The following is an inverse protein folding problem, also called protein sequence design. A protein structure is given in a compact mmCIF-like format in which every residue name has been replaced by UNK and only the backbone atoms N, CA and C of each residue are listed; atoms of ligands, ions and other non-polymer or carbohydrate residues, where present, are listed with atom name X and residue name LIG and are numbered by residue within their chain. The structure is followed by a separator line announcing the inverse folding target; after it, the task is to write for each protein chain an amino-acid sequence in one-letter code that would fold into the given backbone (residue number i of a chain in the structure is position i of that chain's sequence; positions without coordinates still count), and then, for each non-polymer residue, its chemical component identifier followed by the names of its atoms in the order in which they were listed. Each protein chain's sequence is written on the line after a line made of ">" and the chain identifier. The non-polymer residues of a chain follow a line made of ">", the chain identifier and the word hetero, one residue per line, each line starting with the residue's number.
data_IF_317409798458
#
_entry.id   IF_317409798458
#
_cell.length_a   1.000
_cell.length_b   1.000
_cell.length_c   1.000
_cell.angle_alpha   90.00
_cell.angle_beta   90.00
_cell.angle_gamma   90.00
#
_symmetry.space_group_name_H-M   'P 1'
#
loop_
_entity.id
_entity.type
_entity.pdbx_description
1 polymer ?
#
# COMPACT_ATOMS: atom_id res chain seq x y z
N UNK A 1 10.72 -21.32 -4.81
CA UNK A 1 12.00 -20.78 -4.81
C UNK A 1 11.38 -19.31 -4.03
N UNK A 2 12.05 -18.41 -2.68
CA UNK A 2 11.48 -17.23 -2.22
C UNK A 2 12.30 -16.50 -3.16
N UNK A 3 12.46 -15.23 -3.36
CA UNK A 3 13.00 -13.80 -3.90
C UNK A 3 14.16 -13.70 -2.69
N UNK A 4 15.87 -13.45 -2.92
CA UNK A 4 15.99 -12.74 -1.67
C UNK A 4 15.80 -11.21 -2.02
N UNK A 5 16.33 -10.53 -0.56
CA UNK A 5 15.65 -9.30 0.04
C UNK A 5 16.12 -7.97 -1.55
N UNK A 6 17.44 -8.31 -1.87
CA UNK A 6 17.32 -7.67 -3.26
C UNK A 6 16.83 -7.62 -4.39
N UNK A 7 16.50 -9.32 -4.57
CA UNK A 7 15.48 -9.02 -5.75
C UNK A 7 14.46 -8.44 -5.60
N UNK A 8 13.64 -8.78 -4.10
CA UNK A 8 12.76 -7.70 -3.94
C UNK A 8 12.60 -6.20 -4.12
N UNK A 9 13.51 -5.77 -3.29
CA UNK A 9 13.99 -4.56 -3.63
C UNK A 9 13.81 -3.87 -5.09
N UNK A 10 14.71 -4.77 -5.95
CA UNK A 10 14.87 -4.52 -6.98
C UNK A 10 13.33 -4.13 -7.92
N UNK A 11 12.37 -5.30 -7.45
CA UNK A 11 11.07 -5.25 -8.08
C UNK A 11 10.31 -4.22 -7.78
N UNK A 12 10.57 -4.12 -6.56
CA UNK A 12 9.53 -2.36 -5.69
C UNK A 12 10.47 -1.76 -6.95
N UNK A 13 11.32 -1.82 -6.94
CA UNK A 13 11.95 -0.03 -7.76
C UNK A 13 11.21 -0.01 -9.05
N UNK A 14 11.32 -1.28 -9.51
CA UNK A 14 10.70 -1.44 -11.39
C UNK A 14 9.27 -1.20 -11.21
N UNK A 15 8.48 -1.33 -10.49
CA UNK A 15 6.69 -1.38 -10.36
C UNK A 15 6.87 0.30 -9.74
N UNK A 16 7.57 0.69 -8.93
CA UNK A 16 7.33 1.93 -8.52
C UNK A 16 7.25 3.14 -9.10
N UNK A 17 8.96 2.83 -10.39
CA UNK A 17 8.81 3.52 -11.50
C UNK A 17 7.97 3.58 -12.61
N UNK A 18 7.11 2.48 -12.62
CA UNK A 18 6.10 2.18 -13.84
C UNK A 18 4.69 2.57 -13.44
N UNK A 19 4.61 3.15 -12.08
CA UNK A 19 3.59 4.16 -11.69
C UNK A 19 4.14 5.42 -11.13
N UNK A 20 4.96 6.09 -11.60
CA UNK A 20 5.64 7.38 -11.30
C UNK A 20 6.04 7.72 -9.71
N UNK A 21 6.33 6.57 -9.07
CA UNK A 21 7.01 7.04 -7.53
C UNK A 21 8.75 6.60 -7.63
N UNK A 22 9.23 8.06 -7.15
CA UNK A 22 10.55 8.13 -7.01
C UNK A 22 11.22 6.81 -6.40
N UNK A 23 12.59 6.28 -6.96
CA UNK A 23 13.15 5.01 -6.09
C UNK A 23 13.40 5.52 -5.27
N UNK A 24 13.77 6.90 -4.31
CA UNK A 24 14.33 7.07 -3.54
C UNK A 24 13.05 7.43 -1.81
N UNK A 25 11.72 7.17 -2.78
CA UNK A 25 10.57 6.87 -1.67
C UNK A 25 10.65 5.60 -1.59
N UNK A 26 11.16 4.49 -2.56
CA UNK A 26 10.84 2.88 -2.66
C UNK A 26 11.57 2.36 -1.32
N UNK A 27 12.35 2.53 -0.15
CA UNK A 27 13.15 1.61 0.70
C UNK A 27 12.28 0.50 1.13
N UNK A 28 12.47 -0.48 1.01
CA UNK A 28 11.93 -1.45 1.70
C UNK A 28 12.94 -1.99 3.30
N UNK A 29 12.56 -2.59 4.09
CA UNK A 29 13.32 -2.72 5.31
C UNK A 29 13.26 -4.49 5.54
N UNK A 30 14.45 -5.02 5.60
CA UNK A 30 14.50 -6.45 6.09
C UNK A 30 14.59 -6.58 7.61
N UNK A 31 14.70 -5.38 8.50
CA UNK A 31 14.42 -5.53 9.91
C UNK A 31 13.51 -4.11 10.37
N UNK A 32 12.96 -4.42 11.50
CA UNK A 32 11.92 -3.55 11.94
C UNK A 32 12.83 -1.93 12.03
N UNK A 33 11.92 -1.03 11.34
CA UNK A 33 12.40 0.59 11.46
C UNK A 33 12.57 1.16 12.85
N UNK A 34 11.14 0.39 13.84
CA UNK A 34 10.54 0.86 14.89
C UNK A 34 9.48 1.81 14.63
N UNK A 35 9.22 2.41 13.64
CA UNK A 35 8.19 3.08 13.77
C UNK A 35 6.49 2.68 13.15
N UNK A 36 6.76 1.42 12.92
CA UNK A 36 5.37 1.25 12.24
C UNK A 36 5.01 0.53 10.71
N UNK A 37 6.31 1.71 10.36
CA UNK A 37 6.38 0.28 8.47
C UNK A 37 7.35 -0.71 8.95
N UNK A 38 6.66 -1.44 7.89
CA UNK A 38 6.64 -2.94 7.95
C UNK A 38 8.19 -3.29 7.28
N UNK A 39 8.56 -4.49 8.10
CA UNK A 39 10.09 -5.26 7.22
C UNK A 39 9.37 -6.60 6.47
N UNK A 40 10.59 -7.21 5.95
CA UNK A 40 10.38 -8.30 5.52
C UNK A 40 10.82 -9.43 5.87
N UNK A 41 10.69 -10.47 6.32
CA UNK A 41 11.35 -11.76 6.91
C UNK A 41 11.14 -12.97 6.04
N UNK A 42 11.86 -14.39 6.33
CA UNK A 42 11.69 -15.21 5.94
C UNK A 42 11.19 -16.46 6.76
N UNK A 43 10.66 -17.27 6.73
CA UNK A 43 10.32 -18.30 7.82
C UNK A 43 9.38 -19.48 6.87
N UNK A 44 10.08 -20.68 7.50
CA UNK A 44 9.24 -22.03 6.86
C UNK A 44 9.20 -21.75 5.26
N UNK A 45 9.82 -21.58 4.34
CA UNK A 45 9.61 -21.28 3.10
C UNK A 45 8.34 -19.94 3.13
N UNK A 46 8.16 -19.56 3.55
CA UNK A 46 7.16 -18.42 3.36
C UNK A 46 7.91 -16.77 3.31
N UNK A 47 7.13 -15.87 3.08
CA UNK A 47 7.07 -14.46 3.10
C UNK A 47 6.37 -13.82 4.81
N UNK A 48 6.79 -13.29 4.76
CA UNK A 48 6.75 -12.61 6.51
C UNK A 48 6.80 -11.03 6.03
N UNK A 49 5.65 -10.18 5.97
CA UNK A 49 4.75 -8.70 5.87
C UNK A 49 4.50 -8.80 7.32
N UNK A 50 5.63 -7.51 8.22
CA UNK A 50 5.55 -7.26 9.45
C UNK A 50 5.54 -6.07 9.89
N UNK A 51 4.63 -5.44 10.59
CA UNK A 51 4.47 -4.05 10.92
C UNK A 51 4.37 -3.74 12.80
N UNK A 52 5.88 -3.43 12.90
CA UNK A 52 5.94 -2.90 14.76
C UNK A 52 6.71 -1.99 14.90
N UNK A 53 6.65 -1.39 15.80
CA UNK A 53 6.41 0.10 16.56
C UNK A 53 6.82 -0.37 17.88
N UNK A 54 8.08 0.67 18.21
CA UNK A 54 8.62 0.54 19.23
C UNK A 54 9.17 -1.02 20.22
N UNK A 55 9.61 -1.55 19.25
CA UNK A 55 10.08 -3.44 19.55
C UNK A 55 8.48 -4.21 20.00
N UNK A 56 7.02 -3.60 19.29
CA UNK A 56 6.51 -4.67 19.15
C UNK A 56 5.77 -4.67 18.25
N UNK A 57 5.59 -5.96 17.62
CA UNK A 57 4.89 -6.27 16.63
C UNK A 57 3.41 -6.33 16.49
N UNK A 58 2.61 -5.58 16.02
CA UNK A 58 0.75 -5.79 15.98
C UNK A 58 0.34 -6.05 14.91
N UNK A 59 0.96 -6.64 13.91
CA UNK A 59 0.29 -7.20 12.65
C UNK A 59 1.46 -7.35 11.77
N UNK A 60 0.94 -9.50 10.83
CA UNK A 60 1.48 -9.97 10.37
C UNK A 60 0.79 -10.24 9.07
N UNK A 61 1.28 -10.70 7.96
CA UNK A 61 0.62 -11.18 6.74
C UNK A 61 1.82 -12.08 6.15
N UNK A 62 1.47 -13.07 6.05
CA UNK A 62 2.51 -14.58 5.40
C UNK A 62 1.62 -14.70 4.35
N UNK A 63 2.76 -15.29 3.27
CA UNK A 63 2.75 -16.05 2.35
C UNK A 63 3.13 -16.48 1.40
N UNK A 64 3.45 -17.49 0.16
CA UNK A 64 4.27 -17.81 -0.28
C UNK A 64 4.31 -17.68 -1.83
N UNK A 65 3.02 -16.69 -1.77
CA UNK A 65 3.26 -15.85 -3.41
C UNK A 65 3.78 -14.78 -3.69
N UNK A 66 4.80 -14.61 -4.59
CA UNK A 66 5.33 -13.66 -5.05
C UNK A 66 4.44 -12.08 -4.92
N UNK A 67 3.81 -12.67 -5.95
CA UNK A 67 2.20 -11.66 -6.50
C UNK A 67 1.70 -10.64 -5.36
N UNK A 68 1.61 -11.72 -4.41
CA UNK A 68 0.60 -11.75 -2.86
C UNK A 68 1.56 -10.72 -2.38
N UNK A 69 3.02 -10.96 -2.06
CA UNK A 69 3.89 -10.08 -1.49
C UNK A 69 3.98 -8.63 -1.90
N UNK A 70 4.22 -8.33 -3.16
CA UNK A 70 4.42 -7.10 -4.17
C UNK A 70 2.91 -6.47 -3.69
N UNK A 71 2.09 -7.20 -4.09
CA UNK A 71 0.36 -6.35 -4.14
C UNK A 71 0.98 -5.30 -2.48
N UNK A 72 0.93 -6.61 -1.40
CA UNK A 72 1.17 -5.47 -0.23
C UNK A 72 2.11 -4.45 0.35
N UNK A 73 3.20 -4.76 -0.54
CA UNK A 73 4.54 -3.74 -0.27
C UNK A 73 3.71 -2.89 -1.19
N UNK A 74 3.57 -2.49 -2.86
CA UNK A 74 2.98 -1.82 -3.51
C UNK A 74 1.98 -0.96 -2.44
N UNK A 75 0.96 -1.68 -2.31
CA UNK A 75 -0.06 -0.93 -1.71
C UNK A 75 0.26 0.17 -0.41
N UNK A 76 1.39 -0.31 0.33
CA UNK A 76 1.57 0.57 1.20
C UNK A 76 2.05 2.24 0.27
N UNK A 77 2.94 1.76 -0.28
CA UNK A 77 3.71 3.21 -1.18
C UNK A 77 2.37 3.86 -2.04
N UNK A 78 1.52 3.09 -2.90
CA UNK A 78 0.41 3.79 -3.10
C UNK A 78 -0.38 4.66 -2.98
N UNK A 79 -1.03 4.06 -1.64
CA UNK A 79 -1.82 4.28 -0.71
C UNK A 79 -1.55 6.15 0.02
N UNK A 80 0.34 5.61 0.36
CA UNK A 80 1.05 7.16 0.82
C UNK A 80 0.68 8.31 -0.24
N UNK A 81 1.11 8.06 -1.45
CA UNK A 81 1.42 8.78 -2.83
C UNK A 81 -0.38 9.00 -3.21
N UNK A 82 -1.30 8.53 -3.00
CA UNK A 82 -2.49 8.41 -3.35
C UNK A 82 -3.51 9.56 -2.44
N UNK A 83 -2.89 9.46 -0.68
CA UNK A 83 -3.08 10.96 0.27
C UNK A 83 -2.71 11.65 -0.26
N UNK A 84 -1.48 11.64 -0.21
CA UNK A 84 -0.49 13.30 -0.83
C UNK A 84 -1.29 13.79 -2.00
N UNK A 85 -1.68 13.00 -2.76
CA UNK A 85 -2.37 13.77 -4.13
C UNK A 85 -3.52 14.05 -3.97
N UNK A 86 -4.74 13.23 -2.71
CA UNK A 86 -5.80 14.35 -2.11
C UNK A 86 -5.52 15.52 -1.44
N UNK A 87 -4.29 15.38 -0.36
CA UNK A 87 -3.77 16.91 -0.16
C UNK A 87 -4.00 18.00 -0.82
N UNK A 88 -3.28 17.26 -2.11
CA UNK A 88 -2.73 18.41 -3.01
C UNK A 88 -4.31 19.21 -3.76
N UNK A 89 -4.91 18.10 -4.15
CA UNK A 89 -6.35 18.56 -4.95
C UNK A 89 -7.55 18.05 -4.26
N UNK A 90 -7.85 18.68 -2.65
CA UNK A 90 -8.39 18.46 -1.85
C UNK A 90 -9.45 19.12 -2.30
N UNK A 91 -10.91 18.76 -2.01
CA UNK A 91 -12.15 19.18 -2.15
C UNK A 91 -12.97 19.97 -0.77
N UNK A 92 -12.94 20.91 -0.16
CA UNK A 92 -13.59 21.18 0.54
C UNK A 92 -14.85 20.41 0.69
N UNK A 93 -14.88 19.92 2.16
CA UNK A 93 -16.18 19.75 2.88
C UNK A 93 -16.51 18.21 2.17
N UNK A 94 -15.88 17.89 1.16
CA UNK A 94 -15.67 16.34 0.93
C UNK A 94 -14.74 15.26 1.57
N UNK A 95 -15.06 13.84 1.59
CA UNK A 95 -14.11 13.01 2.51
C UNK A 95 -13.21 12.31 1.03
N UNK A 96 -11.87 12.48 1.86
CA UNK A 96 -11.17 13.05 1.04
C UNK A 96 -10.42 11.77 0.53
N UNK A 97 -11.56 10.50 1.19
CA UNK A 97 -10.99 9.39 0.71
C UNK A 97 -11.64 9.00 -1.02
N UNK A 98 -12.63 9.49 -1.36
CA UNK A 98 -13.23 9.81 -2.57
C UNK A 98 -12.01 10.30 -3.59
N UNK A 99 -11.37 11.01 -3.27
CA UNK A 99 -9.90 11.71 -4.68
C UNK A 99 -8.75 10.25 -4.06
N UNK A 100 -8.29 10.34 -2.61
CA UNK A 100 -7.34 9.38 -2.69
C UNK A 100 -7.76 7.69 -3.46
N UNK A 101 -8.76 7.03 -3.43
CA UNK A 101 -9.24 5.70 -3.65
C UNK A 101 -9.16 5.49 -5.02
N UNK A 102 -9.66 6.63 -5.33
CA UNK A 102 -9.81 6.74 -6.95
C UNK A 102 -8.34 6.74 -7.69
N UNK A 103 -7.67 7.70 -7.00
CA UNK A 103 -6.15 7.53 -7.36
C UNK A 103 -5.79 6.19 -7.12
N UNK A 104 -5.75 5.81 -6.17
CA UNK A 104 -4.90 4.55 -5.66
C UNK A 104 -5.39 3.27 -6.80
N UNK A 105 -6.72 3.42 -6.61
CA UNK A 105 -7.02 2.15 -7.96
C UNK A 105 -6.74 2.29 -9.32
N UNK A 106 -6.15 3.45 -9.90
CA UNK A 106 -5.83 3.75 -11.19
C UNK A 106 -4.07 3.61 -10.91
N UNK A 107 -3.74 3.48 -10.32
CA UNK A 107 -2.17 3.56 -10.25
C UNK A 107 -1.90 1.57 -10.07
N UNK A 108 -2.42 1.24 -9.25
CA UNK A 108 -2.82 -0.46 -8.89
C UNK A 108 -3.45 -1.06 -9.85
N UNK A 109 -3.99 -0.50 -11.08
CA UNK A 109 -4.67 -0.72 -12.43
C UNK A 109 -3.60 -0.77 -13.59
N UNK A 110 -2.77 0.30 -13.13
CA UNK A 110 -1.47 0.86 -14.36
C UNK A 110 -0.16 -0.43 -13.91
N UNK A 111 -0.71 -1.09 -12.56
CA UNK A 111 0.53 -2.45 -12.62
C UNK A 111 -0.33 -3.74 -12.98
N UNK A 112 -1.83 -3.59 -12.59
CA UNK A 112 -2.29 -4.77 -13.24
C UNK A 112 -3.80 -5.05 -12.58
N UNK A 113 -4.78 -5.16 -13.78
CA UNK A 113 -5.98 -5.11 -13.77
C UNK A 113 -6.82 -5.82 -12.23
N UNK A 114 -6.00 -6.94 -12.01
CA UNK A 114 -6.09 -8.14 -10.82
C UNK A 114 -5.59 -7.61 -9.67
N UNK A 115 -4.45 -6.52 -9.49
CA UNK A 115 -4.54 -5.44 -8.30
C UNK A 115 -5.54 -4.23 -8.84
N UNK A 116 -6.14 -3.65 -9.36
CA UNK A 116 -7.42 -2.88 -9.04
C UNK A 116 -7.95 -3.30 -8.43
N UNK A 117 -8.70 -5.13 -9.00
CA UNK A 117 -10.00 -5.38 -8.62
C UNK A 117 -9.96 -5.65 -6.93
N UNK A 118 -8.50 -6.23 -6.74
CA UNK A 118 -8.42 -6.65 -5.17
C UNK A 118 -8.24 -5.14 -4.28
N UNK A 119 -7.95 -3.91 -4.53
CA UNK A 119 -7.83 -3.18 -4.50
C UNK A 119 -9.67 -2.57 -3.97
N UNK A 120 -10.00 -2.41 -5.08
CA UNK A 120 -11.52 -2.42 -5.41
C UNK A 120 -12.58 -2.75 -3.96
N UNK A 121 -12.09 -4.14 -4.01
CA UNK A 121 -12.74 -5.03 -2.81
C UNK A 121 -12.18 -4.62 -1.73
N UNK A 122 -10.91 -4.45 -1.42
CA UNK A 122 -10.52 -3.90 0.01
C UNK A 122 -11.33 -2.54 0.36
N UNK A 123 -11.22 -1.65 -0.45
CA UNK A 123 -11.52 -0.24 -0.77
C UNK A 123 -13.31 -0.45 -0.34
N UNK A 124 -14.30 -1.45 -0.89
CA UNK A 124 -15.75 -1.50 -0.62
C UNK A 124 -15.87 -2.27 0.40
N UNK A 125 -14.80 -2.67 0.99
CA UNK A 125 -15.08 -4.15 2.35
C UNK A 125 -14.70 -2.72 3.23
N UNK A 126 -13.69 -1.55 3.49
CA UNK A 126 -14.08 -0.48 4.44
C UNK A 126 -15.18 0.87 4.01
N UNK A 127 -15.37 1.05 3.11
CA UNK A 127 -16.92 1.93 2.63
C UNK A 127 -17.99 0.99 3.39
N UNK A 128 -18.11 -0.21 3.43
CA UNK A 128 -19.41 -0.54 3.80
C UNK A 128 -19.79 -0.47 5.63
N UNK A 129 -18.20 -0.91 6.25
CA UNK A 129 -18.03 -0.18 7.46
C UNK A 129 -17.99 1.11 7.92
N UNK A 130 -17.25 1.83 7.00
CA UNK A 130 -17.27 3.39 7.41
C UNK A 130 -17.54 4.35 6.31
N UNK A 131 -18.43 4.24 5.45
CA UNK A 131 -18.82 5.41 4.70
C UNK A 131 -18.59 6.68 4.46
N UNK A 132 -18.30 7.09 3.31
CA UNK A 132 -18.36 8.03 2.86
C UNK A 132 -18.88 9.06 3.52
N UNK A 133 -18.33 10.54 4.34
CA UNK A 133 -18.79 11.56 4.85
C UNK A 133 -18.02 12.59 4.22
N UNK A 134 -19.64 13.10 3.75
CA UNK A 134 -19.40 14.27 2.87
C UNK A 134 -20.46 15.37 4.10
N UNK A 135 -19.62 16.61 4.05
CA UNK A 135 -20.02 17.57 4.93
C UNK A 135 -21.01 18.88 4.47
N UNK A 136 -22.12 18.95 3.87
CA UNK A 136 -22.79 19.48 3.20
C UNK A 136 -22.64 21.18 4.14
N UNK A 137 -21.70 22.58 3.81
CA UNK A 137 -22.09 23.63 4.46
C UNK A 137 -23.56 24.35 4.09
N UNK A 138 -24.56 24.17 5.10
CA UNK A 138 -25.61 25.07 5.08
C UNK A 138 -24.96 26.69 4.25
N UNK A 139 -25.19 27.06 3.70
CA UNK A 139 -25.15 28.77 3.43
C UNK A 139 -25.72 29.72 4.33
#
# INVERSE_FOLDING_TARGET
>A
MLLSFSEIQKKVNDLGKSVGIPESDLHIFSSSPGDGRPHISYDGGLYNYIYAERGVEFFRKTTSSKDELFYWIMSDFIYKVAFQYELENRVENRDGRRIAFNKALDLMGSISDEWRLKAQHEIDDILTKSPYTDTLKLK
#
